data_IF_323351822372
#
_entry.id   IF_323351822372
#
_cell.length_a   1.000
_cell.length_b   1.000
_cell.length_c   1.000
_cell.angle_alpha   90.00
_cell.angle_beta   90.00
_cell.angle_gamma   90.00
#
_symmetry.space_group_name_H-M   'P 1'
#
loop_
_entity.id
_entity.type
_entity.pdbx_description
1 polymer ?
#
# COMPACT_ATOMS: atom_id res chain seq x y z
N UNK A 1 29.55 -73.97 59.12
CA UNK A 1 29.99 -72.86 58.79
C UNK A 1 31.04 -73.01 57.38
N UNK A 2 31.46 -74.66 56.77
CA UNK A 2 31.56 -74.51 55.55
C UNK A 2 30.45 -74.48 54.49
N UNK A 3 29.53 -74.54 54.29
CA UNK A 3 28.17 -74.67 53.78
C UNK A 3 27.98 -73.42 53.22
N UNK A 4 27.83 -72.45 53.62
CA UNK A 4 28.03 -71.18 53.22
C UNK A 4 29.28 -70.41 52.19
N UNK A 5 30.39 -71.20 52.26
CA UNK A 5 31.76 -70.53 51.51
C UNK A 5 31.56 -71.14 49.87
N UNK A 6 31.15 -72.83 50.17
CA UNK A 6 30.34 -72.87 49.03
C UNK A 6 29.87 -72.24 47.97
N UNK A 7 28.60 -71.99 48.66
CA UNK A 7 27.23 -71.29 47.93
C UNK A 7 27.95 -69.67 47.57
N UNK A 8 28.77 -68.65 47.62
CA UNK A 8 29.88 -68.22 47.17
C UNK A 8 30.60 -68.31 46.13
N UNK A 9 31.28 -69.14 45.84
CA UNK A 9 31.64 -69.44 44.80
C UNK A 9 31.19 -69.89 43.43
N UNK A 10 29.77 -70.73 44.22
CA UNK A 10 29.53 -71.11 42.84
C UNK A 10 28.58 -69.96 42.60
N UNK A 11 28.04 -68.81 42.96
CA UNK A 11 27.53 -67.49 42.28
C UNK A 11 28.42 -66.51 41.65
N UNK A 12 29.59 -66.62 41.77
CA UNK A 12 30.83 -65.98 41.18
C UNK A 12 31.03 -66.20 39.90
N UNK A 13 30.74 -68.01 40.04
CA UNK A 13 31.27 -68.69 38.91
C UNK A 13 29.73 -68.32 37.74
N UNK A 14 28.44 -68.17 38.47
CA UNK A 14 27.51 -68.35 37.36
C UNK A 14 27.54 -66.97 36.94
N UNK A 15 27.76 -65.70 37.90
CA UNK A 15 28.16 -64.84 37.36
C UNK A 15 29.14 -63.91 36.10
N UNK A 16 29.84 -64.99 36.35
CA UNK A 16 31.09 -64.77 34.83
C UNK A 16 30.37 -65.08 34.05
N UNK A 17 30.14 -65.90 33.64
CA UNK A 17 29.18 -66.87 32.87
C UNK A 17 28.14 -66.39 32.20
N UNK A 18 27.12 -65.84 33.28
CA UNK A 18 26.16 -64.96 32.80
C UNK A 18 26.58 -63.47 31.77
N UNK A 19 27.94 -62.74 32.34
CA UNK A 19 28.70 -61.90 32.17
C UNK A 19 28.67 -62.09 30.33
N UNK A 20 29.68 -63.38 30.45
CA UNK A 20 30.24 -63.61 29.24
C UNK A 20 29.28 -64.02 28.12
N UNK A 21 28.38 -64.63 28.57
CA UNK A 21 26.93 -65.07 27.32
C UNK A 21 26.08 -63.27 27.08
N UNK A 22 26.29 -62.58 27.89
CA UNK A 22 25.64 -61.27 27.67
C UNK A 22 26.38 -60.13 26.64
N UNK A 23 27.86 -60.59 26.75
CA UNK A 23 28.91 -59.76 26.12
C UNK A 23 28.72 -60.63 24.44
N UNK A 24 28.78 -62.08 24.53
CA UNK A 24 28.68 -62.60 23.16
C UNK A 24 27.28 -62.28 22.54
N UNK A 25 26.33 -62.15 23.50
CA UNK A 25 25.24 -61.61 22.33
C UNK A 25 24.99 -60.24 22.08
N UNK A 26 25.69 -59.34 22.78
CA UNK A 26 25.82 -57.73 22.27
C UNK A 26 26.88 -57.71 21.15
N UNK A 27 27.71 -58.52 21.05
CA UNK A 27 28.69 -58.74 19.75
C UNK A 27 28.26 -59.26 18.40
N UNK A 28 27.10 -60.50 18.82
CA UNK A 28 26.02 -61.10 17.17
C UNK A 28 25.23 -60.08 17.13
N UNK A 29 24.85 -58.83 18.15
CA UNK A 29 23.59 -58.43 17.40
C UNK A 29 24.33 -57.34 16.80
N UNK A 30 25.60 -56.45 17.14
CA UNK A 30 26.76 -55.62 16.38
C UNK A 30 26.69 -56.25 15.19
N UNK A 31 27.48 -57.32 15.14
CA UNK A 31 27.54 -57.77 13.46
C UNK A 31 26.30 -57.77 12.68
N UNK A 32 25.03 -58.24 12.83
CA UNK A 32 24.16 -58.22 12.35
C UNK A 32 23.60 -56.66 11.88
N UNK A 33 23.56 -55.48 12.76
CA UNK A 33 23.56 -54.37 12.68
C UNK A 33 24.53 -53.77 11.27
N UNK A 34 25.96 -54.57 11.35
CA UNK A 34 26.89 -53.85 10.19
C UNK A 34 26.20 -54.44 8.59
N UNK A 35 25.62 -55.62 8.79
CA UNK A 35 25.47 -56.34 7.49
C UNK A 35 24.17 -55.50 7.04
N UNK A 36 23.03 -55.40 7.67
CA UNK A 36 21.52 -54.43 7.38
C UNK A 36 22.63 -53.24 6.59
N UNK A 37 23.30 -52.47 7.61
CA UNK A 37 24.15 -51.24 7.48
C UNK A 37 24.60 -51.29 5.78
N UNK A 38 25.03 -52.32 5.97
CA UNK A 38 26.41 -52.51 4.45
C UNK A 38 25.12 -52.45 3.10
N UNK A 39 24.08 -53.31 3.56
CA UNK A 39 23.14 -53.48 2.06
C UNK A 39 22.39 -52.30 2.36
N UNK A 40 22.23 -51.58 2.94
CA UNK A 40 21.78 -50.10 3.03
C UNK A 40 22.05 -48.96 2.90
N UNK A 41 23.60 -48.83 2.39
CA UNK A 41 24.37 -47.76 2.22
C UNK A 41 24.18 -47.54 0.87
N UNK A 42 23.80 -48.12 -0.46
CA UNK A 42 23.74 -47.55 -1.51
C UNK A 42 21.87 -46.88 -1.85
N UNK A 43 21.12 -47.19 -1.06
CA UNK A 43 19.98 -46.27 -0.97
C UNK A 43 19.52 -45.11 -0.17
N UNK A 44 20.19 -44.84 0.96
CA UNK A 44 20.67 -43.76 1.91
C UNK A 44 20.75 -42.50 0.87
N UNK A 45 21.22 -41.78 -0.22
CA UNK A 45 21.29 -40.98 -0.76
C UNK A 45 20.71 -41.07 -2.22
N UNK A 46 19.94 -42.25 -2.67
CA UNK A 46 18.00 -42.34 -2.70
C UNK A 46 17.42 -41.50 -2.46
N UNK A 47 16.99 -42.08 -0.99
CA UNK A 47 15.81 -41.56 -0.14
C UNK A 47 16.04 -40.19 0.21
N UNK A 48 17.39 -39.55 0.28
CA UNK A 48 17.52 -38.18 0.47
C UNK A 48 16.93 -37.52 -0.67
N UNK A 49 17.89 -37.80 -1.80
CA UNK A 49 17.42 -37.20 -3.25
C UNK A 49 15.79 -37.10 -3.39
N UNK A 50 15.10 -38.12 -2.85
CA UNK A 50 13.61 -38.91 -3.46
C UNK A 50 13.23 -37.27 -2.08
N UNK A 51 13.66 -37.81 -0.64
CA UNK A 51 12.72 -36.51 0.00
C UNK A 51 13.16 -35.01 -0.58
N UNK A 52 13.78 -34.37 -1.24
CA UNK A 52 14.10 -33.24 -2.13
C UNK A 52 13.05 -32.75 -2.77
N UNK A 53 13.53 -33.57 -3.56
CA UNK A 53 11.83 -33.77 -4.73
C UNK A 53 10.91 -33.65 -4.57
N UNK A 54 10.10 -34.56 -3.16
CA UNK A 54 8.74 -34.30 -2.62
C UNK A 54 8.73 -32.90 -1.72
N UNK A 55 9.62 -32.24 -0.95
CA UNK A 55 10.07 -30.97 -0.45
C UNK A 55 9.70 -29.82 -1.38
N UNK A 56 10.39 -30.11 -2.58
CA UNK A 56 10.63 -28.87 -3.81
C UNK A 56 8.78 -28.75 -4.53
N UNK A 57 7.91 -29.84 -4.23
CA UNK A 57 6.50 -30.09 -4.78
C UNK A 57 6.01 -29.04 -3.67
N UNK A 58 6.13 -29.24 -2.93
CA UNK A 58 5.10 -28.08 -1.83
C UNK A 58 6.03 -26.54 -1.25
N UNK A 59 7.00 -26.16 -1.84
CA UNK A 59 7.58 -25.18 -2.10
C UNK A 59 7.13 -24.04 -2.86
N UNK A 60 5.70 -24.60 -3.74
CA UNK A 60 5.21 -24.06 -4.37
C UNK A 60 4.04 -22.87 -3.92
N UNK A 61 4.24 -22.50 -2.16
CA UNK A 61 3.12 -21.38 -1.84
C UNK A 61 4.03 -19.99 -2.12
N UNK A 62 2.92 -19.51 -2.92
CA UNK A 62 3.25 -18.28 -3.94
C UNK A 62 2.78 -17.36 -2.59
N UNK A 63 3.55 -16.86 -2.07
CA UNK A 63 3.81 -15.40 -1.30
C UNK A 63 2.64 -15.34 -0.59
N UNK A 64 1.04 -15.30 -0.17
CA UNK A 64 -0.03 -14.68 -0.13
C UNK A 64 0.84 -13.67 0.70
N UNK A 65 0.59 -12.55 -0.15
CA UNK A 65 1.55 -11.13 0.16
C UNK A 65 0.57 -11.05 1.47
N UNK A 66 1.38 -10.33 2.44
CA UNK A 66 0.62 -9.68 4.09
C UNK A 66 0.08 -8.13 3.34
N UNK A 67 -1.33 -8.15 2.88
CA UNK A 67 -1.40 -6.97 2.71
C UNK A 67 -2.16 -6.61 3.94
N UNK A 68 -1.41 -5.74 4.24
CA UNK A 68 -1.52 -4.46 5.43
C UNK A 68 -2.51 -3.77 4.83
N UNK A 69 -4.02 -3.65 5.11
CA UNK A 69 -5.14 -2.93 4.96
C UNK A 69 -5.05 -1.33 5.74
N UNK A 70 -4.23 -0.31 5.47
CA UNK A 70 -3.76 0.48 6.25
C UNK A 70 -5.79 1.12 6.05
N UNK A 71 -6.25 1.31 7.54
CA UNK A 71 -7.39 1.76 7.36
C UNK A 71 -7.65 3.58 7.50
N UNK A 72 -7.91 3.50 6.42
CA UNK A 72 -8.70 4.97 5.87
C UNK A 72 -10.07 5.44 7.25
N UNK A 73 -10.12 6.49 7.82
CA UNK A 73 -10.94 6.90 8.57
C UNK A 73 -11.65 8.38 7.82
N UNK A 74 -12.77 8.11 7.31
CA UNK A 74 -13.39 9.05 6.44
C UNK A 74 -14.29 9.73 7.68
N UNK A 75 -13.62 10.93 7.90
CA UNK A 75 -14.90 11.76 8.48
C UNK A 75 -15.86 12.94 7.81
N UNK A 76 -16.77 12.94 8.25
CA UNK A 76 -17.54 13.84 7.42
C UNK A 76 -18.47 14.79 8.92
N UNK A 77 -18.35 16.03 8.06
CA UNK A 77 -18.74 17.06 9.18
C UNK A 77 -19.99 18.05 8.76
N UNK A 78 -21.03 18.65 9.28
CA UNK A 78 -21.89 18.91 8.33
C UNK A 78 -21.92 20.90 9.14
N UNK A 79 -20.69 21.55 8.50
CA UNK A 79 -21.23 22.97 8.62
C UNK A 79 -21.92 23.90 8.10
N UNK A 80 -23.06 23.80 8.82
CA UNK A 80 -24.62 24.40 8.61
C UNK A 80 -24.60 26.21 8.76
N UNK A 81 -22.96 26.04 7.91
CA UNK A 81 -22.85 28.01 7.64
C UNK A 81 -23.38 28.76 6.70
N UNK A 82 -24.35 30.15 7.65
CA UNK A 82 -24.48 30.94 6.29
C UNK A 82 -24.02 32.02 6.60
N UNK A 83 -23.11 32.31 5.28
CA UNK A 83 -22.53 33.97 5.83
C UNK A 83 -22.89 34.61 5.49
N UNK A 84 -23.66 35.96 6.06
CA UNK A 84 -24.25 36.99 4.96
C UNK A 84 -23.37 38.53 4.83
N UNK A 85 -22.07 38.40 6.04
CA UNK A 85 -20.85 39.40 5.37
C UNK A 85 -19.34 38.78 5.50
N UNK A 86 -18.50 39.79 5.26
CA UNK A 86 -17.06 38.79 5.45
C UNK A 86 -17.04 38.60 6.55
N UNK A 87 -17.17 36.88 6.82
CA UNK A 87 -16.59 36.21 8.20
C UNK A 87 -15.71 34.99 7.78
N UNK A 88 -14.76 34.73 8.66
CA UNK A 88 -13.89 33.76 8.34
C UNK A 88 -14.37 32.37 9.90
N UNK A 89 -13.78 31.26 9.10
CA UNK A 89 -14.77 30.18 9.78
C UNK A 89 -13.61 29.33 10.10
N UNK A 90 -12.84 29.01 11.55
CA UNK A 90 -11.93 28.06 11.60
C UNK A 90 -12.31 26.39 12.00
N UNK A 91 -11.95 25.59 10.94
CA UNK A 91 -12.53 24.12 11.24
C UNK A 91 -11.38 23.61 12.08
N UNK A 92 -12.06 23.07 13.47
CA UNK A 92 -11.05 22.48 14.06
C UNK A 92 -11.53 20.99 14.14
N UNK A 93 -10.24 19.91 13.24
CA UNK A 93 -10.65 18.58 13.21
C UNK A 93 -10.36 17.85 14.84
N UNK A 94 -11.76 16.95 15.28
CA UNK A 94 -11.40 16.54 16.57
C UNK A 94 -10.61 15.59 16.96
N UNK A 95 -10.08 14.83 15.86
CA UNK A 95 -9.50 13.54 15.45
C UNK A 95 -7.42 14.13 15.22
N UNK A 96 -6.56 13.49 15.92
CA UNK A 96 -5.59 14.20 15.24
C UNK A 96 -4.77 12.62 14.47
N UNK A 97 -4.01 13.41 13.17
CA UNK A 97 -3.34 12.46 12.15
C UNK A 97 -3.37 13.07 11.05
N UNK A 98 -2.63 12.02 10.30
CA UNK A 98 -2.67 12.42 8.78
C UNK A 98 -3.28 12.93 8.01
N UNK A 99 -3.62 14.00 7.32
CA UNK A 99 -4.89 14.23 6.58
C UNK A 99 -4.59 13.92 4.89
N UNK A 100 -5.03 12.60 4.75
CA UNK A 100 -5.01 12.49 2.92
C UNK A 100 -5.82 13.22 2.30
N UNK A 101 -6.70 13.55 2.49
CA UNK A 101 -7.83 14.40 1.58
C UNK A 101 -8.98 15.06 2.54
N UNK A 102 -9.57 16.26 1.72
CA UNK A 102 -10.16 17.10 2.17
C UNK A 102 -11.36 17.38 1.08
N UNK A 103 -12.52 17.82 1.40
CA UNK A 103 -13.96 17.31 0.52
C UNK A 103 -14.65 18.55 1.03
N UNK A 104 -14.88 19.51 0.65
CA UNK A 104 -15.47 20.76 1.07
C UNK A 104 -16.69 20.90 0.16
N UNK A 105 -17.89 20.78 0.55
CA UNK A 105 -19.06 21.48 -0.40
C UNK A 105 -19.98 22.74 0.14
N UNK A 106 -20.22 23.30 -0.88
CA UNK A 106 -21.03 24.59 -0.75
C UNK A 106 -21.60 25.35 -1.44
N UNK A 107 -22.42 26.20 -1.38
CA UNK A 107 -22.74 27.56 -2.61
C UNK A 107 -22.35 28.52 -2.26
N UNK A 108 -21.81 29.59 -3.16
CA UNK A 108 -21.97 31.14 -2.62
C UNK A 108 -23.10 31.30 -3.55
N UNK A 109 -24.00 32.12 -3.12
CA UNK A 109 -24.74 32.79 -3.51
C UNK A 109 -24.88 34.20 -3.43
N UNK A 110 -25.19 35.22 -4.81
CA UNK A 110 -24.71 36.58 -4.98
C UNK A 110 -23.28 36.75 -5.69
N UNK A 111 -23.28 37.73 -5.57
CA UNK A 111 -22.01 38.75 -5.87
C UNK A 111 -20.67 38.47 -5.05
N UNK A 112 -20.50 37.62 -4.24
CA UNK A 112 -19.73 37.26 -3.26
C UNK A 112 -18.98 36.10 -3.53
N UNK A 113 -17.55 36.18 -2.25
CA UNK A 113 -16.66 35.63 -3.01
C UNK A 113 -16.19 35.05 -1.51
N UNK A 114 -15.77 33.48 -1.85
CA UNK A 114 -15.05 32.16 -0.92
C UNK A 114 -13.47 32.24 -1.44
N UNK A 115 -12.57 32.06 -0.33
CA UNK A 115 -11.52 31.77 -0.09
C UNK A 115 -11.06 30.54 0.94
N UNK A 116 -10.61 29.23 0.88
CA UNK A 116 -10.24 28.68 1.69
C UNK A 116 -8.49 28.20 2.31
N UNK A 117 -8.30 28.03 3.04
CA UNK A 117 -6.70 28.02 3.43
C UNK A 117 -7.26 27.04 4.31
N UNK A 118 -5.96 26.07 3.98
CA UNK A 118 -5.24 25.29 5.49
C UNK A 118 -4.03 25.84 5.81
N UNK A 119 -4.40 25.52 7.45
CA UNK A 119 -3.03 26.33 8.50
C UNK A 119 -2.30 24.74 8.69
N UNK A 120 -0.78 24.44 8.80
CA UNK A 120 -0.25 23.64 9.46
C UNK A 120 0.97 24.09 9.91
N UNK A 121 1.33 24.56 11.01
CA UNK A 121 2.31 24.67 11.73
C UNK A 121 2.13 27.09 11.74
N UNK A 122 3.27 26.85 11.02
CA UNK A 122 3.32 28.67 10.47
C UNK A 122 2.80 28.73 9.05
N UNK A 123 2.21 28.01 8.90
CA UNK A 123 2.37 28.25 7.06
C UNK A 123 0.98 28.27 6.80
N UNK A 124 0.71 29.11 5.76
CA UNK A 124 -0.71 28.81 5.37
C UNK A 124 -0.76 28.74 3.90
N UNK A 125 -2.06 27.86 3.43
CA UNK A 125 -1.66 27.25 2.35
C UNK A 125 -3.93 27.47 1.47
N UNK A 126 -3.23 28.05 0.36
CA UNK A 126 -5.02 28.32 -0.30
C UNK A 126 -5.25 27.24 -1.18
N UNK A 127 -6.29 26.45 -0.56
CA UNK A 127 -6.78 25.66 -1.44
C UNK A 127 -7.70 26.37 -2.10
N UNK A 128 -8.62 27.06 -1.96
CA UNK A 128 -9.39 27.46 -3.13
C UNK A 128 -9.84 28.90 -3.00
N UNK A 129 -9.70 29.53 -3.94
CA UNK A 129 -9.93 31.14 -4.05
C UNK A 129 -10.96 31.22 -5.26
N UNK A 130 -12.07 31.45 -4.88
CA UNK A 130 -13.67 31.50 -5.73
C UNK A 130 -13.04 33.05 -6.90
N UNK A 131 -12.44 33.80 -6.51
CA UNK A 131 -11.94 35.11 -7.70
C UNK A 131 -11.12 34.71 -8.95
N UNK A 132 -10.50 33.65 -8.51
CA UNK A 132 -9.77 32.90 -9.51
C UNK A 132 -10.78 32.17 -10.37
N UNK A 133 -11.82 31.58 -10.18
CA UNK A 133 -12.84 31.02 -11.23
C UNK A 133 -13.07 31.83 -12.35
N UNK A 134 -13.06 31.73 -13.13
CA UNK A 134 -13.13 31.82 -14.98
C UNK A 134 -14.50 32.10 -15.26
N UNK A 135 -15.82 32.70 -15.85
CA UNK A 135 -16.93 32.45 -16.02
C UNK A 135 -17.14 31.80 -16.80
N UNK A 136 -16.09 30.43 -17.25
CA UNK A 136 -16.28 29.02 -17.60
C UNK A 136 -15.82 28.09 -16.66
N UNK A 137 -16.00 28.34 -15.92
CA UNK A 137 -15.88 27.52 -14.39
C UNK A 137 -14.27 27.49 -14.63
N UNK A 138 -14.16 26.40 -14.13
CA UNK A 138 -12.83 25.97 -13.37
C UNK A 138 -11.82 25.73 -14.69
N UNK A 139 -11.79 26.40 -15.45
CA UNK A 139 -10.93 26.06 -16.57
C UNK A 139 -9.35 25.02 -16.41
N UNK A 140 -8.68 25.36 -15.10
CA UNK A 140 -7.50 25.16 -14.90
C UNK A 140 -7.05 25.63 -13.52
N UNK A 141 -8.26 24.69 -12.50
CA UNK A 141 -7.47 24.71 -11.04
C UNK A 141 -6.59 23.02 -11.38
N UNK A 142 -5.39 23.12 -11.53
CA UNK A 142 -4.25 22.08 -10.94
C UNK A 142 -4.34 22.78 -9.29
N UNK A 143 -4.85 22.24 -8.68
CA UNK A 143 -3.89 22.68 -7.20
C UNK A 143 -2.71 22.55 -7.01
N UNK A 144 -1.85 23.58 -7.36
CA UNK A 144 -0.56 23.83 -7.14
C UNK A 144 -0.71 24.78 -6.14
N UNK A 145 -0.22 24.10 -4.66
CA UNK A 145 0.08 25.02 -3.63
C UNK A 145 1.13 25.41 -3.70
N UNK A 146 0.63 27.03 -4.30
CA UNK A 146 2.07 27.70 -4.37
C UNK A 146 2.17 28.65 -2.74
N UNK A 147 2.95 27.82 -2.49
CA UNK A 147 3.65 28.43 -0.98
C UNK A 147 3.58 30.11 -1.14
N UNK A 148 2.88 30.96 -0.17
CA UNK A 148 2.66 32.45 -0.56
C UNK A 148 3.97 33.41 -0.01
N UNK A 149 4.89 32.81 -0.85
CA UNK A 149 6.24 33.89 0.50
C UNK A 149 6.22 35.63 -0.27
N UNK A 150 5.15 36.11 0.82
CA UNK A 150 5.14 37.44 0.90
C UNK A 150 6.07 38.35 1.43
N UNK A 151 7.20 37.84 1.10
CA UNK A 151 8.28 39.07 1.60
C UNK A 151 9.12 39.77 0.47
N UNK A 152 8.20 39.73 -1.21
CA UNK A 152 9.26 40.55 -2.07
C UNK A 152 8.58 41.72 -2.07
N UNK A 153 9.95 42.88 -2.12
CA UNK A 153 9.68 44.08 -2.49
C UNK A 153 9.44 44.65 -3.72
N UNK A 154 9.02 45.29 -4.44
CA UNK A 154 8.59 45.92 -5.12
C UNK A 154 9.73 46.70 -5.78
N UNK A 155 10.64 46.50 -6.80
CA UNK A 155 11.61 47.01 -7.35
C UNK A 155 10.88 47.28 -8.96
N UNK A 156 10.44 48.09 -9.09
CA UNK A 156 10.08 48.30 -10.73
C UNK A 156 11.61 48.70 -11.31
N UNK A 157 11.98 48.29 -12.59
CA UNK A 157 12.00 49.06 -13.91
C UNK A 157 12.83 47.77 -15.19
N UNK A 158 12.15 48.04 -16.20
CA UNK A 158 12.77 48.36 -17.88
C UNK A 158 13.46 47.00 -18.51
N UNK A 159 12.26 46.77 -19.51
CA UNK A 159 12.18 46.87 -20.97
C UNK A 159 13.41 46.34 -21.43
N UNK A 160 13.30 44.75 -22.19
CA UNK A 160 14.01 44.75 -22.83
C UNK A 160 14.24 42.82 -23.46
N UNK A 161 13.95 42.96 -24.48
CA UNK A 161 14.37 41.54 -25.55
C UNK A 161 14.45 40.05 -25.57
N UNK A 162 13.36 39.43 -26.39
CA UNK A 162 13.44 38.09 -26.21
C UNK A 162 14.93 37.43 -27.16
N UNK A 163 15.22 36.26 -26.30
CA UNK A 163 15.81 35.21 -27.81
C UNK A 163 15.51 34.14 -26.76
N UNK A 164 15.56 32.57 -27.03
CA UNK A 164 15.81 31.15 -26.62
C UNK A 164 14.61 29.99 -25.74
N UNK A 165 14.22 29.80 -26.80
CA UNK A 165 13.73 28.84 -26.94
C UNK A 165 14.18 27.73 -26.88
N UNK A 166 14.67 26.70 -25.71
CA UNK A 166 14.93 25.13 -26.09
C UNK A 166 13.88 24.66 -25.74
N UNK A 167 13.68 23.27 -27.00
CA UNK A 167 12.61 22.83 -27.24
C UNK A 167 12.96 21.57 -26.47
N UNK A 168 12.72 20.75 -25.71
CA UNK A 168 12.47 19.61 -25.19
C UNK A 168 11.35 18.37 -25.56
N UNK A 169 11.59 17.69 -26.38
CA UNK A 169 10.71 16.49 -26.84
C UNK A 169 10.24 16.12 -25.62
N UNK A 170 8.72 16.46 -26.14
CA UNK A 170 7.88 15.61 -25.00
C UNK A 170 7.37 14.26 -25.58
N UNK A 171 7.69 13.38 -24.83
CA UNK A 171 6.84 11.58 -25.17
C UNK A 171 5.86 11.82 -25.09
N UNK A 172 5.03 10.91 -26.46
CA UNK A 172 3.31 10.88 -26.75
C UNK A 172 3.17 10.08 -24.90
N UNK A 173 1.55 10.84 -24.75
CA UNK A 173 0.61 10.17 -23.57
C UNK A 173 -0.63 9.70 -24.55
N UNK A 174 -1.22 8.58 -23.62
CA UNK A 174 -2.73 8.54 -24.25
C UNK A 174 -3.55 7.96 -23.02
N UNK A 175 -4.45 8.48 -22.47
CA UNK A 175 -5.30 8.44 -22.27
C UNK A 175 -6.66 7.28 -22.43
N UNK A 176 -7.05 6.48 -21.94
CA UNK A 176 -8.49 6.16 -22.87
C UNK A 176 -9.15 5.37 -21.34
N UNK A 177 -10.84 5.79 -21.70
CA UNK A 177 -11.75 5.92 -20.95
C UNK A 177 -12.78 5.13 -21.22
N UNK A 178 -13.35 3.88 -20.87
CA UNK A 178 -15.01 3.26 -21.34
C UNK A 178 -15.38 3.33 -19.58
N UNK A 179 -17.03 3.31 -20.49
CA UNK A 179 -18.08 3.34 -19.53
C UNK A 179 -18.65 2.25 -19.57
N UNK A 180 -18.24 1.06 -18.05
CA UNK A 180 -19.42 0.18 -17.68
C UNK A 180 -20.21 -0.59 -17.33
N UNK A 181 -21.20 0.86 -17.08
CA UNK A 181 -22.79 0.63 -16.62
C UNK A 181 -23.40 1.93 -16.00
N UNK A 182 -24.16 1.61 -15.53
CA UNK A 182 -25.07 2.78 -15.24
C UNK A 182 -26.60 2.80 -14.88
N UNK A 183 -27.29 2.70 -13.75
CA UNK A 183 -28.54 2.36 -13.77
C UNK A 183 -29.38 3.95 -13.11
N UNK A 184 -30.68 3.67 -13.25
CA UNK A 184 -31.49 4.83 -12.91
C UNK A 184 -31.76 4.54 -11.35
N UNK A 185 -31.88 5.12 -10.37
CA UNK A 185 -32.85 5.27 -9.24
C UNK A 185 -33.39 6.27 -9.14
N UNK A 186 -34.39 6.47 -9.66
CA UNK A 186 -35.61 7.73 -9.32
C UNK A 186 -35.14 9.25 -8.75
N UNK A 187 -33.76 9.49 -8.14
CA UNK A 187 -33.29 11.03 -7.98
C UNK A 187 -32.03 11.23 -8.22
N UNK A 188 -31.17 10.21 -8.44
CA UNK A 188 -29.72 10.18 -8.48
C UNK A 188 -29.22 9.16 -9.75
N UNK A 189 -28.63 9.64 -10.93
CA UNK A 189 -27.92 8.54 -11.72
C UNK A 189 -26.65 8.54 -11.46
N UNK A 190 -26.21 7.40 -11.19
CA UNK A 190 -24.60 6.75 -10.48
C UNK A 190 -24.10 5.97 -12.17
N UNK A 191 -23.01 6.89 -12.48
CA UNK A 191 -21.67 5.97 -13.57
C UNK A 191 -20.54 5.53 -13.00
N UNK A 192 -20.61 4.42 -13.83
CA UNK A 192 -19.54 3.21 -13.66
C UNK A 192 -18.41 3.76 -14.54
N UNK A 193 -16.97 3.98 -14.32
CA UNK A 193 -15.86 4.62 -14.90
C UNK A 193 -14.74 3.08 -15.22
N UNK A 194 -14.35 3.32 -16.15
CA UNK A 194 -12.91 2.45 -15.83
C UNK A 194 -11.68 2.92 -17.00
N UNK A 195 -10.74 3.57 -16.36
CA UNK A 195 -9.64 4.14 -17.42
C UNK A 195 -8.38 3.39 -17.31
N UNK A 196 -8.07 3.31 -18.45
CA UNK A 196 -6.53 3.00 -18.76
C UNK A 196 -5.65 3.54 -19.38
N UNK A 197 -4.37 3.79 -18.66
CA UNK A 197 -3.39 4.96 -19.42
C UNK A 197 -2.22 4.03 -19.77
N UNK A 198 -1.64 4.86 -20.61
CA UNK A 198 -0.10 3.82 -20.90
C UNK A 198 1.04 5.40 -21.55
N UNK A 199 2.04 5.41 -20.51
CA UNK A 199 3.18 6.69 -21.17
C UNK A 199 4.16 5.59 -21.84
N UNK A 200 4.76 6.60 -22.68
CA UNK A 200 6.07 6.25 -23.39
C UNK A 200 7.69 5.77 -22.51
N UNK A 201 7.07 6.90 -21.24
CA UNK A 201 8.42 6.79 -20.34
C UNK A 201 8.03 5.92 -18.92
N UNK A 202 8.81 5.92 -18.27
CA UNK A 202 9.24 5.38 -16.34
C UNK A 202 8.86 6.79 -15.73
N UNK A 203 7.24 5.96 -15.00
CA UNK A 203 6.05 6.69 -14.66
C UNK A 203 6.37 6.46 -13.32
N UNK A 204 6.74 7.39 -12.41
CA UNK A 204 7.15 7.58 -11.07
C UNK A 204 5.39 6.78 -10.42
N UNK A 205 5.22 5.92 -10.34
CA UNK A 205 4.13 5.42 -10.03
C UNK A 205 3.47 6.49 -8.56
N UNK A 206 4.44 6.63 -7.50
CA UNK A 206 4.30 7.06 -6.16
C UNK A 206 3.72 8.65 -6.23
N UNK A 207 3.90 8.91 -7.34
CA UNK A 207 3.62 10.50 -7.40
C UNK A 207 2.41 10.70 -8.14
N UNK A 208 2.22 9.79 -9.05
CA UNK A 208 0.76 9.65 -9.80
C UNK A 208 -0.84 9.76 -8.69
N UNK A 209 -1.21 11.09 -8.84
CA UNK A 209 -2.36 11.00 -8.22
C UNK A 209 -3.51 11.47 -9.52
N UNK A 210 -4.50 10.62 -9.11
CA UNK A 210 -5.71 10.79 -10.31
C UNK A 210 -6.84 11.62 -10.07
N UNK A 211 -6.91 12.47 -10.89
CA UNK A 211 -7.84 13.69 -10.64
C UNK A 211 -8.81 13.30 -11.35
N UNK A 212 -10.22 13.83 -10.94
CA UNK A 212 -11.45 13.69 -11.16
C UNK A 212 -12.41 14.92 -11.36
N UNK A 213 -13.22 15.33 -12.32
CA UNK A 213 -13.78 16.34 -12.62
C UNK A 213 -15.28 16.25 -13.25
N UNK A 214 -15.82 16.23 -12.63
CA UNK A 214 -16.89 15.89 -13.13
C UNK A 214 -17.79 17.23 -13.37
N UNK A 215 -18.15 17.68 -14.78
CA UNK A 215 -18.58 19.08 -15.26
C UNK A 215 -20.19 18.43 -16.07
N UNK A 216 -21.33 19.03 -15.40
CA UNK A 216 -22.39 19.72 -16.21
C UNK A 216 -23.13 20.71 -16.83
N UNK A 217 -22.76 20.56 -18.13
CA UNK A 217 -23.48 21.48 -19.11
C UNK A 217 -24.59 21.37 -19.58
N UNK A 218 -25.70 22.19 -19.45
CA UNK A 218 -26.38 22.86 -20.89
C UNK A 218 -26.93 24.07 -20.58
N UNK A 219 -26.50 24.86 -21.59
CA UNK A 219 -27.44 26.15 -22.10
C UNK A 219 -28.73 25.82 -22.61
N UNK A 220 -29.76 26.93 -22.44
CA UNK A 220 -30.98 26.59 -23.26
C UNK A 220 -30.92 28.45 -23.58
N UNK A 221 -30.36 29.21 -24.69
CA UNK A 221 -30.38 30.69 -24.96
C UNK A 221 -32.07 30.69 -25.20
N UNK A 222 -32.89 31.90 -25.35
CA UNK A 222 -34.02 31.62 -25.48
C UNK A 222 -33.85 33.64 -26.26
N UNK A 223 -34.12 34.00 -27.39
CA UNK A 223 -33.93 35.33 -27.87
C UNK A 223 -35.33 35.83 -27.03
N UNK A 224 -34.67 37.50 -26.72
CA UNK A 224 -35.91 39.01 -26.50
C UNK A 224 -36.83 39.24 -27.49
#
# INVERSE_FOLDING_TARGET
MNRLKNTSKEKEKLLKEIKDISRSISNHKKEQRREIYLKARPFIPIMIVMLFVVFSMFTSLIPTGLVAVERQFNYSDSIGLAVNNSQAYTWSMGDYGSLSSVKLDGSITKRGSARVYLEYGNNSYTVFDSLRLGEDGIGYITGSVVYDDTNQSVLENDTGETTGSESNSAGEKTIDAAVLGGGSKAEDEVFELNVESSFSWDVDYDKLCTRWSLTSSNSLILPT
#
